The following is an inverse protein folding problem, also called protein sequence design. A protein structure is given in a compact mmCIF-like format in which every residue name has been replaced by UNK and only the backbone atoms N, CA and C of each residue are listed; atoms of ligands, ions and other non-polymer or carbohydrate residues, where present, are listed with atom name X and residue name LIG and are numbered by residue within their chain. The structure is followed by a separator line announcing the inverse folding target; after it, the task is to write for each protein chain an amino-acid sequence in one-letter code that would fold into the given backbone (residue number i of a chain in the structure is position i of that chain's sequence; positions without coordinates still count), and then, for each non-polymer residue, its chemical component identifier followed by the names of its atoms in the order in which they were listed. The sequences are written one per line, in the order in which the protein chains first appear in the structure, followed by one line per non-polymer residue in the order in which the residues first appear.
data_IF_661404316606
#
_entry.id   IF_661404316606
#
_cell.length_a   1.000
_cell.length_b   1.000
_cell.length_c   1.000
_cell.angle_alpha   90.00
_cell.angle_beta   90.00
_cell.angle_gamma   90.00
#
_symmetry.space_group_name_H-M   'P 1'
#
loop_
_entity.id
_entity.type
_entity.pdbx_description
1 polymer ?
#
# COMPACT_ATOMS: atom_id res chain seq x y z
N UNK A 1 1.18 18.11 -21.72
CA UNK A 1 1.38 17.50 -19.95
C UNK A 1 1.47 15.93 -20.72
N UNK A 2 2.79 14.71 -20.21
CA UNK A 2 3.19 13.76 -20.97
C UNK A 2 2.28 12.93 -19.67
N UNK A 3 1.83 12.31 -20.26
CA UNK A 3 1.00 11.38 -19.34
C UNK A 3 2.26 10.42 -19.36
N UNK A 4 2.18 9.04 -18.26
CA UNK A 4 3.54 7.87 -18.14
C UNK A 4 2.87 6.94 -19.13
N UNK A 5 3.66 6.21 -20.01
CA UNK A 5 2.92 4.93 -20.68
C UNK A 5 2.24 3.78 -20.27
N UNK A 6 1.78 3.31 -21.00
CA UNK A 6 1.00 2.38 -20.48
C UNK A 6 1.56 1.07 -19.47
N UNK A 7 2.59 0.99 -20.16
CA UNK A 7 3.89 0.06 -19.19
C UNK A 7 4.15 0.61 -18.04
N UNK A 8 3.83 1.74 -17.61
CA UNK A 8 4.40 2.25 -16.87
C UNK A 8 3.29 2.40 -15.38
N UNK A 9 2.40 2.56 -16.17
CA UNK A 9 0.67 2.16 -15.73
C UNK A 9 0.77 1.31 -14.93
N UNK A 10 0.82 0.52 -16.05
CA UNK A 10 0.45 -1.32 -15.75
C UNK A 10 1.17 -1.19 -13.95
N UNK A 11 2.10 -0.82 -14.17
CA UNK A 11 2.83 -1.25 -12.73
C UNK A 11 2.27 -1.01 -11.26
N UNK A 12 1.66 0.26 -11.34
CA UNK A 12 0.72 0.56 -10.68
C UNK A 12 -0.31 0.19 -10.02
N UNK A 13 -1.16 -0.49 -10.93
CA UNK A 13 -2.89 -0.81 -11.40
C UNK A 13 -2.39 -2.31 -10.66
N UNK A 14 -1.31 -2.96 -11.58
CA UNK A 14 -1.01 -4.52 -10.95
C UNK A 14 -0.95 -4.54 -9.35
N UNK A 15 0.02 -3.16 -8.65
CA UNK A 15 0.05 -3.50 -7.78
C UNK A 15 -0.72 -3.29 -7.07
N UNK A 16 -1.78 -2.77 -7.01
CA UNK A 16 -2.84 -2.13 -6.01
C UNK A 16 -4.35 -3.40 -6.21
N UNK A 17 -4.01 -4.43 -7.34
CA UNK A 17 -5.28 -4.79 -8.22
C UNK A 17 -5.43 -6.25 -7.12
N UNK A 18 -5.78 -6.36 -6.22
CA UNK A 18 -5.83 -7.06 -4.96
C UNK A 18 -6.87 -6.58 -3.62
N UNK A 19 -7.94 -7.54 -3.17
CA UNK A 19 -8.62 -7.09 -2.14
C UNK A 19 -8.15 -6.94 -1.00
N UNK A 20 -7.03 -7.72 -0.39
CA UNK A 20 -6.11 -6.97 0.73
C UNK A 20 -5.67 -6.53 0.47
N UNK A 21 -4.63 -5.78 -0.55
CA UNK A 21 -4.16 -5.15 -0.89
C UNK A 21 -4.34 -3.78 -0.81
N UNK A 22 -6.06 -3.49 -1.42
CA UNK A 22 -7.18 -2.51 -1.30
C UNK A 22 -6.87 -2.04 0.44
N UNK A 23 -7.62 -3.21 1.11
CA UNK A 23 -7.62 -3.00 2.40
C UNK A 23 -6.06 -2.31 3.10
N UNK A 24 -4.90 -2.67 2.85
CA UNK A 24 -4.40 -2.41 3.43
C UNK A 24 -3.93 -1.10 3.22
N UNK A 25 -4.29 -0.38 1.93
CA UNK A 25 -3.87 1.36 1.32
C UNK A 25 -5.17 1.60 2.23
N UNK A 26 -5.99 1.54 2.60
CA UNK A 26 -7.15 2.01 3.06
C UNK A 26 -6.41 1.93 4.59
N UNK A 27 -6.37 1.32 5.46
CA UNK A 27 -5.87 0.65 6.64
C UNK A 27 -4.42 1.94 7.25
N UNK A 28 -3.89 1.99 6.10
CA UNK A 28 -2.49 2.90 5.72
C UNK A 28 -2.61 4.04 5.90
N UNK A 29 -4.10 4.49 5.29
CA UNK A 29 -4.45 5.57 5.06
C UNK A 29 -5.29 6.46 6.44
N UNK A 30 -5.76 5.94 7.15
CA UNK A 30 -6.03 5.83 8.40
C UNK A 30 -4.96 5.58 9.20
N UNK A 31 -4.14 4.71 9.41
CA UNK A 31 -2.60 5.20 10.79
C UNK A 31 -1.40 5.08 10.27
N UNK A 32 -1.25 6.66 9.75
CA UNK A 32 -0.23 6.51 9.35
C UNK A 32 1.15 6.03 9.97
N UNK A 33 1.77 5.53 9.76
CA UNK A 33 3.03 5.00 9.94
C UNK A 33 2.82 3.60 10.67
N UNK A 34 1.60 2.63 10.64
CA UNK A 34 1.17 1.37 10.70
C UNK A 34 2.39 0.75 10.92
N UNK A 35 2.31 -0.43 11.57
CA UNK A 35 3.35 -1.38 11.32
C UNK A 35 2.47 -2.90 10.71
N UNK A 36 3.68 -3.86 9.70
CA UNK A 36 2.61 -5.20 9.40
C UNK A 36 1.96 -5.97 10.55
N UNK A 37 2.62 -5.98 11.89
CA UNK A 37 2.47 -6.69 12.80
C UNK A 37 0.74 -6.15 13.29
N UNK A 38 0.29 -4.75 13.31
CA UNK A 38 -0.52 -3.79 13.30
C UNK A 38 -1.64 -4.26 12.35
N UNK A 39 -1.52 -4.54 11.14
CA UNK A 39 -2.21 -4.67 9.72
C UNK A 39 -2.39 -5.82 10.17
N UNK A 40 -1.77 -7.01 9.96
CA UNK A 40 -2.65 -8.53 10.44
C UNK A 40 -3.10 -8.32 11.61
N UNK A 41 -3.02 -8.15 12.53
CA UNK A 41 -4.20 -8.18 13.96
C UNK A 41 -5.56 -6.95 13.21
N UNK A 42 -5.47 -6.29 12.55
CA UNK A 42 -6.69 -5.03 12.35
C UNK A 42 -7.22 -6.70 10.95
N UNK A 43 -6.84 -7.08 10.33
CA UNK A 43 -7.24 -7.49 8.84
C UNK A 43 -7.49 -9.20 9.58
N UNK A 44 -7.13 -9.55 10.56
CA UNK A 44 -6.84 -11.11 10.92
C UNK A 44 -6.40 -12.06 10.22
N UNK A 45 -4.97 -11.24 9.36
CA UNK A 45 -4.55 -12.10 8.28
C UNK A 45 -3.03 -12.43 9.23
N UNK A 46 -2.81 -13.51 8.73
CA UNK A 46 -1.20 -13.59 8.90
C UNK A 46 0.08 -12.99 8.58
N UNK A 47 0.57 -12.37 9.24
CA UNK A 47 2.05 -11.22 9.06
C UNK A 47 2.54 -11.55 8.27
N UNK A 48 3.11 -13.01 8.06
CA UNK A 48 4.13 -13.27 6.38
C UNK A 48 3.09 -12.85 5.47
N UNK A 49 2.04 -13.15 5.32
CA UNK A 49 1.16 -12.66 4.08
C UNK A 49 1.02 -11.22 3.90
N UNK A 50 0.49 -10.24 4.95
CA UNK A 50 1.02 -9.14 4.87
C UNK A 50 1.98 -8.60 4.41
N UNK A 51 3.33 -8.80 5.28
CA UNK A 51 4.24 -8.78 4.69
C UNK A 51 4.58 -8.45 3.09
N UNK A 52 3.83 -10.14 2.62
CA UNK A 52 4.48 -10.21 1.33
C UNK A 52 3.34 -8.85 0.47
N UNK A 53 2.17 -8.89 0.55
CA UNK A 53 1.55 -7.66 0.30
C UNK A 53 1.81 -6.26 -0.08
N UNK A 54 2.37 -5.85 1.30
CA UNK A 54 3.05 -4.31 1.56
C UNK A 54 4.43 -4.54 0.69
N UNK A 55 5.00 -5.30 1.06
CA UNK A 55 6.28 -5.37 -0.06
C UNK A 55 6.12 -5.62 -1.41
N UNK A 56 4.75 -5.69 -2.00
CA UNK A 56 4.21 -5.60 -3.70
C UNK A 56 4.38 -4.14 -3.55
N UNK A 57 3.17 -3.51 -2.25
CA UNK A 57 2.97 -2.14 -2.53
C UNK A 57 4.15 -1.09 -2.27
N UNK A 58 5.04 -1.28 -1.86
CA UNK A 58 6.05 -0.66 -1.74
C UNK A 58 6.97 -0.49 -3.34
N UNK A 59 6.95 -1.78 -3.91
CA UNK A 59 7.62 -1.79 -5.32
C UNK A 59 6.95 -1.09 -6.13
N UNK A 60 5.47 -1.11 -6.17
CA UNK A 60 4.81 -0.65 -7.06
C UNK A 60 4.81 1.24 -6.64
N UNK A 61 5.30 1.38 -5.42
CA UNK A 61 5.54 2.91 -5.75
C UNK A 61 4.20 3.66 -4.85
N UNK A 62 3.57 2.65 -3.84
CA UNK A 62 2.11 2.80 -3.59
C UNK A 62 1.84 3.25 -1.79
N UNK A 63 3.31 2.70 -1.19
CA UNK A 63 3.22 2.64 0.23
C UNK A 63 4.85 3.43 -0.14
N UNK A 64 5.48 3.78 1.51
CA UNK A 64 6.46 4.12 1.57
C UNK A 64 6.77 3.35 2.93
N UNK A 65 8.00 2.91 3.16
CA UNK A 65 8.28 2.66 4.51
C UNK A 65 9.35 2.68 4.96
N UNK A 66 9.72 2.65 6.19
CA UNK A 66 10.90 4.07 6.89
C UNK A 66 10.88 2.70 8.47
N UNK A 67 12.10 2.83 8.46
CA UNK A 67 12.65 1.40 9.82
C UNK A 67 12.64 2.67 10.96
N UNK A 68 12.21 1.97 11.92
CA UNK A 68 12.38 2.84 13.31
C UNK A 68 12.66 1.35 14.32
N UNK A 69 13.39 1.56 14.21
CA UNK A 69 14.70 0.64 15.40
C UNK A 69 14.17 -0.64 14.72
N UNK A 70 13.89 -1.84 15.77
CA UNK A 70 13.40 -2.70 15.19
C UNK A 70 12.01 -3.36 14.07
N UNK A 71 11.28 -1.91 14.05
CA UNK A 71 9.73 -1.81 13.47
C UNK A 71 9.78 -1.13 12.25
N UNK A 72 8.86 -1.46 11.10
CA UNK A 72 8.62 -1.28 9.67
C UNK A 72 7.35 -0.03 9.67
N UNK A 73 7.54 1.19 9.60
CA UNK A 73 6.12 1.95 10.05
C UNK A 73 5.67 1.74 8.14
N UNK A 74 4.81 1.69 7.85
CA UNK A 74 4.08 2.51 6.69
C UNK A 74 3.22 3.37 6.14
N UNK A 75 3.66 4.21 5.25
CA UNK A 75 2.81 5.18 4.84
C UNK A 75 2.12 5.30 3.52
N UNK A 76 1.32 5.98 3.31
CA UNK A 76 1.21 6.26 1.76
C UNK A 76 1.92 7.26 0.98
N UNK A 77 2.30 6.52 -0.37
CA UNK A 77 3.22 7.36 -1.21
C UNK A 77 1.87 8.77 -1.80
N UNK A 78 2.87 9.67 -2.40
CA UNK A 78 1.77 10.69 -3.40
C UNK A 78 1.27 9.62 -4.40
N UNK A 79 1.30 8.74 -5.13
CA UNK A 79 0.56 7.94 -6.00
C UNK A 79 -0.35 7.10 -5.34
N UNK A 80 0.16 6.54 -4.05
CA UNK A 80 -0.78 5.87 -3.07
C UNK A 80 -2.51 6.61 -2.46
N UNK A 81 -2.42 7.98 -2.07
CA UNK A 81 -2.78 8.83 -2.48
C UNK A 81 -3.63 9.14 -3.39
N UNK A 82 -3.41 8.89 -4.49
CA UNK A 82 -4.00 9.33 -5.84
C UNK A 82 -4.32 8.23 -6.34
N UNK A 83 -4.18 6.94 -5.76
CA UNK A 83 -5.04 5.80 -5.72
C UNK A 83 -6.53 5.32 -4.85
N UNK A 84 -5.96 5.85 -3.61
CA UNK A 84 -7.39 6.00 -2.79
C UNK A 84 -8.51 6.91 -2.95
N UNK A 85 -7.95 8.42 -3.36
CA UNK A 85 -8.64 9.35 -4.19
C UNK A 85 -9.56 8.44 -4.96
N UNK A 86 -8.95 8.27 -5.99
CA UNK A 86 -9.60 7.35 -7.32
C UNK A 86 -10.64 6.37 -6.70
N UNK A 87 -10.21 5.08 -5.87
CA UNK A 87 -11.13 4.50 -5.35
C UNK A 87 -12.35 4.87 -4.96
N UNK A 88 -12.05 6.26 -3.96
CA UNK A 88 -13.08 6.65 -3.72
C UNK A 88 -14.30 7.04 -4.54
N UNK A 89 -14.11 7.66 -5.59
CA UNK A 89 -14.76 8.15 -6.45
C UNK A 89 -15.98 6.64 -6.99
N UNK A 90 -15.51 6.03 -6.94
CA UNK A 90 -16.60 4.42 -7.32
C UNK A 90 -17.33 4.49 -5.83
#
# INVERSE_FOLDING_TARGET
MVMKTPKQLERYFKGAANHRRINILALVRKNDGITVERIGELLECNVKTISEHTRRLVQAGLLNKTYQGRTVAHSLSPYGEKFISFMKSF
#
